data_IF_350532615801
#
_entry.id   IF_350532615801
#
_cell.length_a   1.000
_cell.length_b   1.000
_cell.length_c   1.000
_cell.angle_alpha   90.00
_cell.angle_beta   90.00
_cell.angle_gamma   90.00
#
_symmetry.space_group_name_H-M   'P 1'
#
loop_
_entity.id
_entity.type
_entity.pdbx_description
1 polymer ?
#
# COMPACT_ATOMS: atom_id res chain seq x y z
N UNK A 1 -12.06 -1.00 15.02
CA UNK A 1 -11.80 -1.95 14.14
C UNK A 1 -10.22 -2.39 13.83
N UNK A 2 -9.27 -1.40 13.08
CA UNK A 2 -7.57 -1.92 13.25
C UNK A 2 -7.25 -1.84 14.64
N UNK A 3 -7.39 -1.26 15.38
CA UNK A 3 -6.77 -1.30 16.44
C UNK A 3 -7.23 -2.84 17.43
N UNK A 4 -8.70 -3.16 16.95
CA UNK A 4 -8.66 -4.59 17.93
C UNK A 4 -8.56 -5.55 17.00
N UNK A 5 -7.79 -5.18 15.62
CA UNK A 5 -7.13 -6.92 14.94
C UNK A 5 -5.75 -6.64 15.39
N UNK A 6 -4.96 -5.57 15.32
CA UNK A 6 -3.66 -5.95 16.41
C UNK A 6 -3.54 -6.25 17.47
N UNK A 7 -4.69 -5.99 18.59
CA UNK A 7 -4.86 -6.67 19.73
C UNK A 7 -4.74 -7.99 19.77
N UNK A 8 -5.15 -8.95 18.44
CA UNK A 8 -5.76 -10.27 18.50
C UNK A 8 -4.97 -10.75 17.55
N UNK A 9 -3.32 -10.59 17.10
CA UNK A 9 -2.92 -10.83 15.96
C UNK A 9 -3.09 -12.35 15.89
N UNK A 10 -3.19 -12.79 14.34
CA UNK A 10 -3.65 -13.96 13.62
C UNK A 10 -2.30 -14.89 13.87
N UNK A 11 -1.64 -15.04 14.67
CA UNK A 11 -0.69 -16.34 15.20
C UNK A 11 0.32 -15.42 15.84
N UNK A 12 1.52 -16.16 15.85
CA UNK A 12 2.96 -15.76 16.45
C UNK A 12 3.72 -15.50 15.49
N UNK A 13 3.04 -15.46 14.16
CA UNK A 13 4.35 -15.21 13.05
C UNK A 13 4.50 -13.47 12.80
N UNK A 14 5.67 -13.10 11.78
CA UNK A 14 5.84 -11.60 11.38
C UNK A 14 4.89 -11.29 10.85
N UNK A 15 4.53 -10.45 11.04
CA UNK A 15 2.91 -9.54 10.24
C UNK A 15 3.62 -8.76 9.23
N UNK A 16 2.95 -7.81 8.65
CA UNK A 16 3.53 -6.83 7.65
C UNK A 16 2.12 -6.27 7.53
N UNK A 17 2.22 -4.47 7.45
CA UNK A 17 1.37 -3.58 7.39
C UNK A 17 1.97 -2.79 5.88
N UNK A 18 0.89 -2.44 4.85
CA UNK A 18 1.08 -1.99 3.94
C UNK A 18 -0.10 -0.30 3.90
N UNK A 19 0.74 0.97 3.84
CA UNK A 19 -0.29 2.10 3.50
C UNK A 19 -0.02 2.74 2.49
N UNK A 20 -1.29 2.51 1.22
CA UNK A 20 -1.55 2.77 -0.37
C UNK A 20 -1.68 3.57 -0.21
N UNK A 21 -1.56 5.04 -1.21
CA UNK A 21 -1.87 5.80 -1.97
C UNK A 21 -2.48 5.67 -3.13
N UNK A 22 -3.04 6.04 -3.55
CA UNK A 22 -4.12 5.97 -5.29
C UNK A 22 -3.10 7.36 -5.87
N UNK A 23 -2.30 7.54 -7.03
CA UNK A 23 -1.28 8.64 -7.30
C UNK A 23 -2.75 9.12 -8.25
N UNK A 24 -2.81 10.55 -7.85
CA UNK A 24 -2.99 11.62 -8.90
C UNK A 24 -4.77 11.39 -8.77
N UNK A 25 -5.31 10.58 -7.83
CA UNK A 25 -6.90 10.53 -7.87
C UNK A 25 -7.54 12.35 -7.84
N UNK A 26 -7.22 13.48 -7.50
CA UNK A 26 -7.77 14.36 -7.26
C UNK A 26 -7.39 14.94 -9.04
N UNK A 27 -6.71 14.81 -9.35
CA UNK A 27 -6.14 15.30 -11.08
C UNK A 27 -6.89 14.30 -11.94
N UNK A 28 -7.34 13.63 -11.62
CA UNK A 28 -8.85 12.26 -12.13
C UNK A 28 -9.94 12.77 -11.72
N UNK A 29 -10.40 13.12 -10.53
CA UNK A 29 -11.37 13.81 -10.87
C UNK A 29 -11.80 15.39 -10.86
N UNK A 30 -10.46 15.96 -10.83
CA UNK A 30 -10.98 17.18 -11.49
C UNK A 30 -11.21 17.04 -12.93
N UNK A 31 -10.67 16.36 -13.79
CA UNK A 31 -10.46 16.23 -15.17
C UNK A 31 -11.64 15.10 -15.62
N UNK A 32 -11.79 14.06 -15.22
CA UNK A 32 -13.39 13.56 -15.47
C UNK A 32 -14.47 13.27 -14.32
N UNK A 33 -14.44 13.73 -13.77
CA UNK A 33 -15.53 13.97 -12.40
C UNK A 33 -15.22 12.66 -11.76
N UNK A 34 -16.04 13.07 -10.51
CA UNK A 34 -16.04 11.98 -9.31
C UNK A 34 -16.41 10.57 -9.46
N UNK A 35 -17.47 10.44 -10.36
CA UNK A 35 -17.87 8.91 -10.85
C UNK A 35 -16.77 8.39 -11.60
N UNK A 36 -15.71 8.75 -12.30
CA UNK A 36 -14.36 8.07 -12.62
C UNK A 36 -13.79 8.26 -11.97
N UNK A 37 -13.16 8.89 -10.65
CA UNK A 37 -12.75 8.37 -9.45
C UNK A 37 -13.27 7.28 -8.59
N UNK A 38 -14.63 7.59 -8.41
CA UNK A 38 -15.28 6.32 -7.65
C UNK A 38 -15.08 4.86 -8.12
N UNK A 39 -15.02 4.59 -9.81
CA UNK A 39 -14.78 3.63 -10.34
C UNK A 39 -13.11 3.04 -9.86
N UNK A 40 -12.59 4.32 -9.93
CA UNK A 40 -10.90 4.20 -9.77
C UNK A 40 -11.08 3.42 -8.24
N UNK A 41 -11.51 3.99 -7.43
CA UNK A 41 -11.37 3.30 -5.94
C UNK A 41 -12.13 2.30 -5.76
N UNK A 42 -13.23 1.55 -6.78
CA UNK A 42 -13.41 0.65 -6.82
C UNK A 42 -12.93 -0.61 -6.92
N UNK A 43 -12.04 -0.32 -8.45
CA UNK A 43 -10.97 -1.25 -9.30
C UNK A 43 -9.46 -1.13 -8.39
N UNK A 44 -9.32 -0.27 -7.15
CA UNK A 44 -7.96 -0.08 -6.30
C UNK A 44 -8.53 -0.96 -5.08
N UNK A 45 -9.90 -1.09 -4.67
CA UNK A 45 -10.37 -1.79 -3.80
C UNK A 45 -10.33 -3.91 -4.57
N UNK A 46 -11.01 -3.72 -5.38
CA UNK A 46 -11.09 -5.32 -5.82
C UNK A 46 -9.36 -5.61 -6.19
N UNK A 47 -8.61 -4.95 -6.56
CA UNK A 47 -6.89 -5.39 -6.91
C UNK A 47 -6.15 -5.75 -5.48
N UNK A 48 -6.71 -4.63 -4.49
CA UNK A 48 -5.84 -5.46 -3.18
C UNK A 48 -6.95 -6.44 -2.24
N UNK A 49 -8.20 -6.65 -2.42
CA UNK A 49 -8.89 -7.73 -2.49
C UNK A 49 -8.47 -9.67 -2.90
N UNK A 50 -8.20 -9.21 -4.65
CA UNK A 50 -7.79 -10.11 -5.29
C UNK A 50 -5.94 -10.45 -4.88
N UNK A 51 -5.37 -9.74 -3.82
CA UNK A 51 -3.99 -9.86 -4.15
C UNK A 51 -3.53 -10.25 -2.15
N UNK A 52 -4.96 -10.59 -2.02
CA UNK A 52 -4.98 -11.04 0.01
C UNK A 52 -5.33 -11.77 0.12
N UNK A 53 -5.47 -12.81 1.03
CA UNK A 53 -5.85 -13.65 1.61
C UNK A 53 -7.27 -13.05 2.24
N UNK A 54 -8.38 -14.48 2.51
CA UNK A 54 -9.54 -14.20 3.63
C UNK A 54 -8.84 -13.74 4.99
N UNK A 55 -7.71 -14.26 5.46
CA UNK A 55 -7.32 -13.88 7.06
C UNK A 55 -6.63 -12.49 6.87
N UNK A 56 -6.43 -11.74 5.80
CA UNK A 56 -5.91 -10.30 5.58
C UNK A 56 -6.79 -9.49 6.08
N UNK A 57 -6.47 -8.57 6.05
CA UNK A 57 -7.58 -7.12 6.59
C UNK A 57 -6.78 -5.96 5.44
N UNK A 58 -7.83 -5.91 4.22
CA UNK A 58 -8.12 -4.34 3.26
C UNK A 58 -9.10 -3.38 4.10
N UNK A 59 -8.75 -2.19 4.20
CA UNK A 59 -9.64 -0.53 4.60
C UNK A 59 -8.92 0.25 4.14
N UNK A 60 -10.35 1.16 3.98
CA UNK A 60 -9.91 2.16 3.25
C UNK A 60 -10.00 3.10 4.95
N UNK A 61 -8.70 4.10 4.66
CA UNK A 61 -8.86 5.14 5.98
C UNK A 61 -9.68 6.46 5.84
N UNK A 62 -9.79 7.31 4.21
CA UNK A 62 -9.90 8.22 3.32
C UNK A 62 -9.65 8.10 2.29
N UNK A 63 -10.24 8.88 1.28
CA UNK A 63 -10.28 9.94 0.30
C UNK A 63 -9.52 8.40 -1.00
N UNK A 64 -7.86 8.68 -1.12
CA UNK A 64 -7.63 7.34 -1.89
C UNK A 64 -6.45 6.68 -1.17
N UNK A 65 -6.79 6.72 0.52
CA UNK A 65 -5.96 5.80 1.30
C UNK A 65 -6.33 5.07 1.82
N UNK A 66 -5.56 3.68 1.75
CA UNK A 66 -5.89 2.69 1.96
C UNK A 66 -4.68 1.77 3.27
N UNK A 67 -5.06 0.72 3.70
CA UNK A 67 -4.11 0.16 5.08
C UNK A 67 -4.78 -1.51 4.41
N UNK A 68 -3.80 -2.44 3.93
CA UNK A 68 -3.26 -3.90 4.27
C UNK A 68 -3.23 -4.20 5.17
N UNK A 69 -3.27 -5.25 6.07
CA UNK A 69 -2.76 -5.81 6.79
C UNK A 69 -2.70 -7.27 6.68
N UNK A 70 -1.26 -7.96 6.79
CA UNK A 70 -1.04 -9.07 6.10
C UNK A 70 -0.35 -10.27 7.29
N UNK A 71 -1.12 -10.84 7.54
CA UNK A 71 -0.85 -12.19 8.49
C UNK A 71 -0.16 -12.96 8.12
N UNK A 72 0.86 -13.69 8.93
CA UNK A 72 2.08 -14.67 8.72
C UNK A 72 2.85 -14.42 7.39
N UNK A 73 3.28 -13.10 7.34
CA UNK A 73 3.23 -12.07 6.21
C UNK A 73 4.79 -11.41 6.46
N UNK A 74 6.39 -12.11 6.27
CA UNK A 74 7.36 -11.91 6.54
C UNK A 74 7.38 -10.29 5.27
N UNK A 75 8.55 -9.54 5.54
CA UNK A 75 8.54 -8.23 4.34
C UNK A 75 8.89 -8.90 3.09
N UNK A 76 9.62 -9.56 3.05
CA UNK A 76 9.93 -10.01 1.68
C UNK A 76 8.60 -10.54 0.98
N UNK A 77 7.55 -11.34 1.45
CA UNK A 77 6.67 -11.85 1.15
C UNK A 77 5.62 -10.54 0.96
N UNK A 78 5.38 -9.68 1.41
CA UNK A 78 4.78 -8.66 1.86
C UNK A 78 5.18 -7.40 0.65
N UNK A 79 6.46 -7.50 0.19
CA UNK A 79 7.46 -6.23 -0.86
C UNK A 79 6.64 -7.23 -2.09
N UNK A 80 6.74 -8.39 -2.23
CA UNK A 80 5.81 -9.12 -3.60
C UNK A 80 4.91 -9.11 -4.00
N UNK A 81 3.67 -8.83 -2.81
CA UNK A 81 1.91 -8.80 -2.62
C UNK A 81 2.22 -7.04 -3.14
N UNK A 82 3.17 -6.60 -2.65
CA UNK A 82 2.75 -4.77 -2.54
C UNK A 82 3.36 -4.78 -4.56
N UNK A 83 4.51 -5.16 -4.78
CA UNK A 83 4.63 -4.83 -6.01
C UNK A 83 3.92 -5.70 -7.32
N UNK A 84 2.98 -6.64 -6.58
CA UNK A 84 2.43 -7.30 -7.55
C UNK A 84 0.90 -6.29 -7.48
N UNK A 85 0.19 -5.87 -6.52
CA UNK A 85 -0.91 -5.33 -6.31
C UNK A 85 -0.78 -3.57 -7.23
N UNK A 86 0.00 -3.39 -7.13
CA UNK A 86 0.95 -1.94 -7.97
C UNK A 86 1.10 -2.20 -9.49
N UNK A 87 1.48 -3.34 -9.86
CA UNK A 87 1.04 -3.90 -11.41
C UNK A 87 0.25 -3.67 -11.52
N UNK A 88 -0.74 -5.05 -11.25
CA UNK A 88 -2.46 -5.16 -11.69
C UNK A 88 -2.77 -3.78 -12.12
N UNK A 89 -3.02 -2.87 -10.30
CA UNK A 89 -3.31 -1.98 -10.70
C UNK A 89 -3.41 -0.61 -12.12
N UNK A 90 -1.83 -1.15 -12.44
CA UNK A 90 -1.51 -0.34 -13.77
C UNK A 90 -2.15 -0.87 -14.69
N UNK A 91 -1.99 -1.85 -14.90
CA UNK A 91 -2.43 -2.66 -16.33
C UNK A 91 -3.70 -3.30 -16.74
N UNK A 92 -4.77 -3.27 -15.84
CA UNK A 92 -6.48 -2.98 -15.77
C UNK A 92 -6.82 -1.75 -15.96
N UNK A 93 -6.30 -0.88 -16.34
CA UNK A 93 -6.61 0.37 -16.88
C UNK A 93 -7.87 0.24 -17.75
N UNK A 94 -7.48 -0.94 -18.81
CA UNK A 94 -8.21 -0.47 -19.72
C UNK A 94 -9.79 -1.36 -20.16
N UNK A 95 -9.66 -1.85 -18.53
CA UNK A 95 -10.76 -2.75 -18.36
C UNK A 95 -11.75 -1.63 -17.64
N UNK A 96 -12.00 -0.35 -17.38
CA UNK A 96 -12.58 0.97 -16.66
C UNK A 96 -13.85 1.31 -17.92
N UNK A 97 -13.22 0.98 -18.97
CA UNK A 97 -14.47 1.60 -20.04
C UNK A 97 -14.08 2.85 -20.23
N UNK A 98 -14.89 3.14 -21.77
CA UNK A 98 -14.27 4.73 -22.51
C UNK A 98 -14.26 5.74 -21.15
N UNK A 99 -14.90 5.97 -20.26
CA UNK A 99 -15.19 7.52 -19.47
C UNK A 99 -13.93 7.15 -18.67
N UNK A 100 -12.69 6.26 -18.78
CA UNK A 100 -11.59 6.04 -17.72
C UNK A 100 -10.16 6.79 -18.34
N UNK A 101 -9.68 7.87 -18.05
CA UNK A 101 -8.34 8.48 -18.90
C UNK A 101 -7.38 7.22 -19.17
N UNK A 102 -6.81 7.78 -20.37
CA UNK A 102 -5.75 7.00 -20.84
C UNK A 102 -4.67 7.66 -19.87
N UNK A 103 -4.54 7.64 -19.00
CA UNK A 103 -3.39 8.20 -17.64
C UNK A 103 -2.88 6.51 -17.02
N UNK A 104 -1.56 6.45 -17.02
CA UNK A 104 -1.34 5.36 -15.92
C UNK A 104 -1.85 5.84 -14.63
N UNK A 105 -2.68 4.66 -14.37
CA UNK A 105 -2.90 4.62 -13.16
C UNK A 105 -1.93 3.84 -12.33
N UNK A 106 -1.03 4.79 -10.87
CA UNK A 106 -0.06 4.29 -10.10
C UNK A 106 -0.64 4.42 -8.52
N UNK A 107 0.16 3.63 -7.95
CA UNK A 107 0.02 3.63 -6.22
C UNK A 107 1.15 3.68 -5.65
N UNK A 108 1.32 4.58 -4.66
CA UNK A 108 2.56 4.85 -3.82
C UNK A 108 2.16 3.65 -2.36
N UNK A 109 2.98 2.98 -2.22
CA UNK A 109 3.09 1.80 -0.94
C UNK A 109 4.55 2.11 0.12
N UNK A 110 3.56 2.08 0.82
CA UNK A 110 4.92 1.80 2.13
C UNK A 110 4.70 0.79 3.07
N UNK A 111 5.69 -0.04 3.07
CA UNK A 111 5.83 -1.56 3.49
C UNK A 111 6.85 -1.65 5.17
N UNK A 112 5.99 -1.92 6.09
CA UNK A 112 6.54 -2.14 7.82
C UNK A 112 6.18 -3.29 8.40
N UNK A 113 7.03 -3.98 8.18
CA UNK A 113 7.11 -5.38 9.77
C UNK A 113 6.85 -5.55 10.87
N UNK A 114 6.01 -6.54 11.32
CA UNK A 114 5.79 -6.72 12.52
C UNK A 114 7.16 -6.26 13.91
N UNK A 115 8.48 -6.47 13.04
CA UNK A 115 9.78 -6.41 13.68
C UNK A 115 10.07 -4.87 14.35
N UNK A 116 8.98 -3.99 13.07
CA UNK A 116 9.25 -2.91 13.02
C UNK A 116 8.10 -1.79 13.88
N UNK A 117 7.09 -2.84 14.26
CA UNK A 117 6.12 -2.16 14.83
C UNK A 117 6.40 -1.24 16.14
N UNK A 118 5.60 -0.38 16.41
CA UNK A 118 5.88 0.41 17.68
C UNK A 118 5.20 0.16 19.05
N UNK A 119 4.76 0.68 19.89
CA UNK A 119 3.74 0.26 20.76
C UNK A 119 2.25 0.48 20.49
N UNK A 120 2.36 1.24 19.25
CA UNK A 120 0.46 1.78 19.11
C UNK A 120 0.01 1.44 17.55
N UNK A 121 -0.75 1.28 17.32
CA UNK A 121 -1.59 1.68 15.99
C UNK A 121 -0.45 3.17 15.39
N UNK A 122 -0.94 3.80 16.10
CA UNK A 122 -0.53 4.99 15.53
C UNK A 122 0.99 4.97 15.01
N UNK A 123 2.10 4.38 15.96
CA UNK A 123 3.34 4.12 15.32
C UNK A 123 3.57 3.15 14.17
N UNK A 124 2.45 2.30 13.97
CA UNK A 124 2.68 1.48 12.77
C UNK A 124 2.07 1.85 11.70
N UNK A 125 0.94 2.61 11.32
CA UNK A 125 0.59 3.10 10.82
C UNK A 125 1.45 4.39 10.51
N UNK A 126 2.03 5.39 11.21
CA UNK A 126 3.11 6.46 11.22
C UNK A 126 4.19 6.00 10.40
N UNK A 127 4.57 4.74 10.78
CA UNK A 127 6.10 3.94 9.71
C UNK A 127 5.68 4.05 8.35
N UNK A 128 4.63 3.21 8.69
CA UNK A 128 4.21 2.86 7.38
C UNK A 128 4.04 4.01 5.84
N UNK A 129 3.19 4.68 6.76
CA UNK A 129 3.17 6.23 5.90
C UNK A 129 4.09 6.98 5.70
N UNK A 130 4.86 7.20 6.56
CA UNK A 130 6.47 7.66 6.14
C UNK A 130 6.85 7.05 5.10
N UNK A 131 7.00 5.54 5.07
CA UNK A 131 7.29 4.78 3.88
C UNK A 131 7.22 5.05 2.58
N UNK A 132 5.35 5.36 2.79
CA UNK A 132 4.59 5.55 1.57
C UNK A 132 4.68 7.24 1.14
N UNK A 133 5.38 8.18 2.26
CA UNK A 133 5.12 9.50 1.67
C UNK A 133 6.54 9.48 1.12
N UNK A 134 7.44 8.45 1.57
CA UNK A 134 9.03 8.32 0.52
C UNK A 134 8.77 8.12 -0.81
N UNK A 135 8.05 7.06 -1.07
CA UNK A 135 7.50 6.36 -2.48
C UNK A 135 7.11 8.16 -3.69
N UNK A 136 6.30 8.64 -2.69
CA UNK A 136 5.73 9.77 -3.14
C UNK A 136 6.66 10.98 -3.76
N UNK A 137 7.75 11.03 -2.90
CA UNK A 137 8.77 11.90 -2.63
C UNK A 137 9.50 11.61 -3.95
N UNK A 138 9.67 10.64 -4.27
CA UNK A 138 10.98 9.70 -5.14
C UNK A 138 10.40 9.78 -6.15
N UNK A 139 9.25 10.24 -6.65
CA UNK A 139 8.18 9.91 -8.36
C UNK A 139 7.04 9.41 -8.09
N UNK A 140 6.50 9.04 -7.28
CA UNK A 140 5.21 8.28 -7.22
C UNK A 140 5.85 6.78 -7.91
N UNK A 141 4.59 5.70 -7.66
CA UNK A 141 4.48 4.74 -8.39
C UNK A 141 5.98 3.67 -8.25
N UNK A 142 5.78 3.88 -6.40
CA UNK A 142 6.45 2.69 -6.03
C UNK A 142 6.66 2.08 -5.06
N UNK A 143 7.45 0.86 -4.29
CA UNK A 143 7.10 0.56 -2.72
C UNK A 143 8.64 0.49 -2.18
N UNK A 144 8.41 1.22 -0.75
CA UNK A 144 9.59 1.77 0.48
C UNK A 144 9.03 0.74 1.23
N UNK A 145 9.82 0.09 1.63
CA UNK A 145 10.11 -0.51 2.94
C UNK A 145 10.69 0.47 4.17
N UNK A 146 9.95 0.49 5.56
CA UNK A 146 10.34 0.70 6.22
C UNK A 146 11.54 0.22 7.16
N UNK A 147 12.54 0.36 7.26
CA UNK A 147 13.65 -0.21 7.86
C UNK A 147 14.39 0.13 9.63
N UNK A 148 13.10 0.82 10.17
CA UNK A 148 14.09 1.29 11.56
C UNK A 148 14.57 2.71 11.44
N UNK A 149 15.04 2.53 12.32
CA UNK A 149 15.76 4.20 12.78
C UNK A 149 17.60 4.10 12.68
N UNK A 150 18.16 5.21 12.58
CA UNK A 150 19.68 5.07 12.11
C UNK A 150 19.79 5.63 14.31
N UNK A 151 21.08 5.92 14.27
CA UNK A 151 21.75 6.44 15.75
C UNK A 151 21.24 7.51 16.05
N UNK A 152 21.02 8.16 15.48
CA UNK A 152 20.11 10.12 15.14
C UNK A 152 18.90 9.88 15.84
N UNK A 153 18.61 8.84 15.41
CA UNK A 153 16.71 8.57 15.58
C UNK A 153 15.80 9.03 14.47
N UNK A 154 16.45 9.43 13.16
CA UNK A 154 16.09 9.10 11.81
C UNK A 154 15.68 8.28 11.14
N UNK A 155 14.59 8.47 10.58
CA UNK A 155 13.87 6.96 9.83
C UNK A 155 14.59 6.61 8.83
N UNK A 156 14.94 5.07 8.64
CA UNK A 156 15.51 4.51 7.36
C UNK A 156 14.44 4.17 6.49
N UNK A 157 14.75 4.21 5.34
CA UNK A 157 13.81 3.64 4.20
C UNK A 157 15.02 3.05 2.89
N UNK A 158 13.99 1.95 2.95
CA UNK A 158 14.60 0.67 1.53
C UNK A 158 13.98 1.15 0.23
N UNK A 159 13.89 1.61 -0.70
CA UNK A 159 13.00 1.41 -2.14
C UNK A 159 13.19 0.06 -2.85
N UNK A 160 11.80 -0.55 -3.08
CA UNK A 160 12.18 -1.74 -3.89
C UNK A 160 12.46 -1.30 -5.15
N UNK A 161 13.65 -1.54 -5.90
CA UNK A 161 13.91 -1.83 -6.98
C UNK A 161 13.49 -2.77 -7.82
N UNK A 162 13.51 -2.89 -9.24
CA UNK A 162 12.85 -3.58 -9.75
C UNK A 162 13.31 -5.46 -10.04
N UNK A 163 14.35 -5.53 -9.83
CA UNK A 163 15.16 -6.49 -9.80
C UNK A 163 14.89 -7.56 -8.68
N UNK A 164 14.26 -7.23 -7.72
CA UNK A 164 13.78 -7.96 -6.44
C UNK A 164 12.41 -9.27 -7.38
N UNK A 165 11.84 -9.76 -8.37
CA UNK A 165 10.95 -10.63 -8.62
C UNK A 165 12.49 -11.97 -9.31
N UNK A 166 12.56 -12.35 -8.96
CA UNK A 166 13.52 -13.43 -9.07
C UNK A 166 12.54 -14.26 -9.82
N UNK A 167 12.56 -14.90 -11.03
CA UNK A 167 12.08 -15.85 -11.27
C UNK A 167 10.93 -17.16 -10.92
#
# INVERSE_FOLDING_TARGET
VLEEVLKHPAGEGVHSLLFIDLDNLKMINDRFGHLAGDRILQYASETMLGSCRSSDVVARMGGDEFVVLLWNCAMERAVEIAVKMRSRYQFGLSSLGPDVPDLPLTMSIGVVSSEHWGKTLDDVIGRADAAMYAAKNHGKDAVVCFRGFDADGKMLFEPVVANHVTG
#
